data_IF_691263965615
#
_entry.id   IF_691263965615
#
_cell.length_a   1.000
_cell.length_b   1.000
_cell.length_c   1.000
_cell.angle_alpha   90.00
_cell.angle_beta   90.00
_cell.angle_gamma   90.00
#
_symmetry.space_group_name_H-M   'P 1'
#
loop_
_entity.id
_entity.type
_entity.pdbx_description
1 polymer ?
#
# COMPACT_ATOMS: atom_id res chain seq x y z
N UNK A 1 6.14 -2.42 2.31
CA UNK A 1 4.79 -3.22 2.70
C UNK A 1 4.07 -3.59 4.02
N UNK A 2 5.36 -4.35 5.26
CA UNK A 2 5.05 -4.98 6.43
C UNK A 2 4.53 -4.16 7.39
N UNK A 3 4.65 -2.53 7.05
CA UNK A 3 4.36 -1.88 8.80
C UNK A 3 2.96 -1.76 8.13
N UNK A 4 2.42 -0.99 7.07
CA UNK A 4 1.21 -0.88 6.53
C UNK A 4 0.87 -2.28 6.70
N UNK A 5 0.84 -3.42 6.56
CA UNK A 5 0.34 -4.37 6.90
C UNK A 5 -0.11 -4.47 8.11
N UNK A 6 0.95 -4.17 9.32
CA UNK A 6 1.11 -4.81 10.40
C UNK A 6 0.14 -3.75 11.48
N UNK A 7 0.17 -2.16 10.60
CA UNK A 7 -1.03 -1.19 11.39
C UNK A 7 -2.18 -1.77 10.92
N UNK A 8 -2.53 -2.42 9.94
CA UNK A 8 -3.69 -2.58 9.42
C UNK A 8 -4.18 -4.01 10.52
N UNK A 9 -3.39 -4.74 10.53
CA UNK A 9 -4.03 -5.76 11.48
C UNK A 9 -4.27 -5.14 12.69
N UNK A 10 -3.35 -4.11 13.31
CA UNK A 10 -3.94 -3.38 15.13
C UNK A 10 -5.27 -3.19 14.85
N UNK A 11 -5.29 -2.44 13.61
CA UNK A 11 -6.79 -1.25 14.02
C UNK A 11 -7.63 -2.17 13.45
N UNK A 12 -7.81 -3.27 12.90
CA UNK A 12 -9.17 -4.43 12.77
C UNK A 12 -9.10 -5.25 14.02
N UNK A 13 -7.55 -5.56 14.75
CA UNK A 13 -8.08 -6.12 16.01
C UNK A 13 -8.79 -5.62 17.27
N UNK A 14 -8.38 -4.07 17.04
CA UNK A 14 -9.07 -3.03 18.06
C UNK A 14 -10.40 -2.96 17.75
N UNK A 15 -10.90 -2.69 16.70
CA UNK A 15 -12.04 -2.47 15.62
C UNK A 15 -12.99 -3.48 15.94
N UNK A 16 -12.69 -4.95 15.77
CA UNK A 16 -13.61 -5.98 15.98
C UNK A 16 -14.18 -6.15 16.93
N UNK A 17 -13.30 -6.10 18.33
CA UNK A 17 -14.17 -5.72 19.60
C UNK A 17 -15.04 -4.57 20.07
N UNK A 18 -14.18 -3.47 19.47
CA UNK A 18 -15.05 -2.35 19.35
C UNK A 18 -16.41 -2.44 19.56
N UNK A 19 -16.65 -3.09 17.87
CA UNK A 19 -17.93 -3.30 17.25
C UNK A 19 -18.96 -4.15 18.00
N UNK A 20 -18.09 -5.17 18.49
CA UNK A 20 -18.98 -6.44 19.37
C UNK A 20 -19.55 -5.74 20.93
N UNK A 21 -18.85 -4.80 21.38
CA UNK A 21 -19.21 -4.42 22.53
C UNK A 21 -20.58 -2.92 22.19
N UNK A 22 -20.64 -2.41 21.14
CA UNK A 22 -21.43 -0.97 20.63
C UNK A 22 -22.38 -1.95 20.40
N UNK A 23 -22.60 -3.46 19.32
CA UNK A 23 -23.77 -3.89 19.75
C UNK A 23 -25.07 -3.75 20.63
N UNK A 24 -24.48 -4.19 21.50
CA UNK A 24 -25.02 -4.11 23.12
C UNK A 24 -26.04 -2.76 23.53
N UNK A 25 -25.09 -1.87 23.13
CA UNK A 25 -25.74 0.00 23.17
C UNK A 25 -26.58 0.40 22.24
N UNK A 26 -26.35 0.02 21.16
CA UNK A 26 -27.00 1.09 20.16
C UNK A 26 -28.11 0.30 19.46
N UNK A 27 -29.26 0.96 18.61
CA UNK A 27 -29.88 0.56 17.63
C UNK A 27 -29.44 -0.46 16.08
N UNK A 28 -29.45 -1.80 15.72
CA UNK A 28 -29.49 -2.04 15.00
C UNK A 28 -28.72 -1.75 13.62
N UNK A 29 -29.35 -0.12 13.16
CA UNK A 29 -29.05 0.38 12.03
C UNK A 29 -28.44 1.05 12.43
N UNK A 30 -28.22 1.87 13.78
CA UNK A 30 -26.78 2.98 13.91
C UNK A 30 -25.58 1.74 14.04
N UNK A 31 -26.00 1.02 14.33
CA UNK A 31 -24.63 -0.60 14.32
C UNK A 31 -24.15 -0.81 13.17
N UNK A 32 -25.24 -0.94 12.13
CA UNK A 32 -24.55 -1.29 10.65
C UNK A 32 -23.95 0.42 10.07
N UNK A 33 -24.31 1.24 10.30
CA UNK A 33 -24.05 2.49 9.90
C UNK A 33 -22.34 2.78 10.29
N UNK A 34 -22.10 2.54 11.83
CA UNK A 34 -21.00 2.95 12.30
C UNK A 34 -19.94 1.27 11.66
N UNK A 35 -20.26 0.36 11.53
CA UNK A 35 -19.71 -0.26 11.19
C UNK A 35 -19.28 -0.45 9.55
N UNK A 36 -20.34 0.14 9.13
CA UNK A 36 -19.89 0.35 7.07
C UNK A 36 -18.44 1.82 7.36
N UNK A 37 -18.53 2.19 7.96
CA UNK A 37 -17.78 3.83 8.13
C UNK A 37 -16.79 3.45 8.95
N UNK A 38 -16.47 2.54 9.76
CA UNK A 38 -14.97 2.13 10.74
C UNK A 38 -14.44 1.13 9.41
N UNK A 39 -14.90 0.63 8.76
CA UNK A 39 -14.06 -0.44 7.63
C UNK A 39 -13.44 0.15 6.69
N UNK A 40 -14.43 1.84 6.26
CA UNK A 40 -14.06 2.34 5.22
C UNK A 40 -12.69 3.22 5.68
N UNK A 41 -13.00 3.85 7.24
CA UNK A 41 -12.23 4.58 7.94
C UNK A 41 -10.87 3.55 7.81
N UNK A 42 -10.84 2.64 8.33
CA UNK A 42 -9.56 1.48 9.38
C UNK A 42 -9.36 1.05 8.16
N UNK A 43 -9.63 0.59 6.69
CA UNK A 43 -9.04 -0.22 6.04
C UNK A 43 -8.72 0.76 4.90
N UNK A 44 -10.08 1.64 4.15
CA UNK A 44 -9.53 2.29 2.79
C UNK A 44 -8.46 3.24 2.82
N UNK A 45 -8.93 4.06 3.85
CA UNK A 45 -8.28 5.15 4.19
C UNK A 45 -6.70 4.82 4.53
N UNK A 46 -5.89 3.93 5.62
CA UNK A 46 -4.74 3.85 5.23
C UNK A 46 -4.07 3.12 3.65
N UNK A 47 -5.11 2.44 3.37
CA UNK A 47 -4.41 1.66 2.27
C UNK A 47 -4.32 3.17 1.31
N UNK A 48 -5.34 3.86 1.01
CA UNK A 48 -4.62 5.37 -0.19
C UNK A 48 -3.16 5.84 0.75
N UNK A 49 -3.35 6.00 2.19
CA UNK A 49 -2.16 7.07 2.61
C UNK A 49 -0.95 6.38 2.04
N UNK A 50 -0.96 5.09 2.33
CA UNK A 50 0.51 3.56 2.74
C UNK A 50 0.63 4.54 0.81
N UNK A 51 -0.54 3.99 0.10
CA UNK A 51 0.21 4.42 -1.38
C UNK A 51 0.86 5.51 -1.63
N UNK A 52 0.21 6.47 -1.11
CA UNK A 52 0.83 7.85 -1.51
C UNK A 52 1.92 7.79 -0.67
N UNK A 53 2.46 7.30 0.38
CA UNK A 53 3.68 7.66 0.70
C UNK A 53 4.56 7.00 0.40
N UNK A 54 4.23 5.66 -0.30
CA UNK A 54 5.15 4.80 -1.38
C UNK A 54 5.53 5.83 -2.27
N UNK A 55 4.65 6.19 -3.47
CA UNK A 55 4.96 6.50 -4.10
C UNK A 55 5.61 8.20 -3.87
N UNK A 56 5.19 8.75 -3.29
CA UNK A 56 6.50 9.68 -2.65
C UNK A 56 7.45 9.67 -2.05
N UNK A 57 7.99 7.95 -1.30
CA UNK A 57 9.39 8.13 -1.16
C UNK A 57 9.71 7.49 -2.50
N UNK A 58 9.25 6.89 -3.27
CA UNK A 58 9.87 6.59 -4.38
C UNK A 58 9.78 7.00 -5.82
N UNK A 59 9.61 8.05 -5.37
CA UNK A 59 9.11 9.63 -6.76
C UNK A 59 10.39 9.51 -7.52
N UNK A 60 11.28 9.79 -6.77
CA UNK A 60 12.64 9.59 -7.54
C UNK A 60 13.44 8.72 -8.19
N UNK A 61 13.18 7.52 -7.78
CA UNK A 61 13.01 6.47 -8.67
C UNK A 61 12.24 5.85 -9.45
N UNK A 62 11.12 6.25 -9.69
CA UNK A 62 9.68 5.94 -10.47
C UNK A 62 10.61 7.25 -11.69
N UNK A 63 11.04 8.66 -11.52
CA UNK A 63 10.78 9.44 -12.24
C UNK A 63 11.98 9.43 -12.92
N UNK A 64 13.22 9.43 -12.29
CA UNK A 64 14.75 9.79 -12.48
C UNK A 64 15.23 8.37 -12.74
N UNK A 65 14.85 7.42 -12.86
CA UNK A 65 15.99 6.07 -13.37
C UNK A 65 15.72 5.62 -14.32
N UNK A 66 16.81 5.26 -15.58
CA UNK A 66 16.58 4.10 -16.74
C UNK A 66 15.24 3.42 -16.52
N UNK A 67 15.23 2.50 -15.42
CA UNK A 67 14.49 1.32 -14.99
C UNK A 67 12.65 1.86 -14.90
N UNK A 68 12.55 3.01 -14.77
CA UNK A 68 10.91 3.11 -14.95
C UNK A 68 10.42 3.53 -15.96
N UNK A 69 11.55 3.35 -17.13
CA UNK A 69 10.71 3.78 -18.31
C UNK A 69 10.77 2.15 -19.02
N UNK A 70 11.57 0.99 -18.40
CA UNK A 70 11.30 -0.54 -18.82
C UNK A 70 9.74 -0.92 -19.07
N UNK A 71 9.74 -1.74 -19.64
CA UNK A 71 8.40 -2.34 -20.08
C UNK A 71 8.44 -3.65 -18.75
N UNK A 72 9.13 -4.32 -18.29
CA UNK A 72 9.01 -5.30 -16.94
C UNK A 72 9.13 -4.53 -15.35
N UNK A 73 8.65 -3.19 -15.24
CA UNK A 73 9.17 -2.49 -14.00
C UNK A 73 7.71 -1.91 -13.66
N UNK A 74 7.09 -2.70 -12.18
CA UNK A 74 5.89 -2.49 -11.59
C UNK A 74 6.42 -1.16 -10.45
N UNK A 75 5.67 -0.23 -10.89
CA UNK A 75 5.51 1.30 -9.82
C UNK A 75 4.73 1.00 -8.93
N UNK A 76 4.08 0.13 -8.68
CA UNK A 76 3.08 -0.38 -7.23
C UNK A 76 4.20 -0.68 -6.72
N UNK A 77 5.25 -1.48 -6.91
CA UNK A 77 6.08 -2.26 -5.59
C UNK A 77 7.50 -1.78 -6.12
N UNK A 78 7.72 -1.11 -6.92
CA UNK A 78 8.99 -0.35 -7.53
C UNK A 78 9.98 -1.83 -7.33
N UNK A 79 9.25 -2.46 -8.51
CA UNK A 79 10.50 -3.73 -8.71
C UNK A 79 10.21 -3.66 -10.15
N UNK A 80 11.77 -4.77 -10.51
CA UNK A 80 11.72 -5.26 -11.48
C UNK A 80 11.39 -6.26 -12.23
N UNK A 81 10.20 -6.76 -12.49
CA UNK A 81 9.49 -8.15 -12.21
C UNK A 81 10.85 -9.39 -12.92
N UNK A 82 11.72 -8.91 -14.10
CA UNK A 82 12.15 -9.57 -14.69
C UNK A 82 13.00 -10.53 -14.14
N UNK A 83 14.03 -9.43 -13.10
CA UNK A 83 14.54 -9.77 -12.05
C UNK A 83 14.40 -10.02 -10.51
N UNK A 84 13.09 -9.63 -10.56
CA UNK A 84 12.77 -9.54 -8.86
C UNK A 84 14.02 -8.74 -7.86
N UNK A 85 14.12 -7.18 -8.37
CA UNK A 85 14.73 -6.86 -7.37
C UNK A 85 14.34 -5.62 -8.14
N UNK A 86 14.45 -5.17 -6.43
CA UNK A 86 13.86 -3.67 -6.46
C UNK A 86 15.11 -2.40 -6.42
N UNK A 87 15.24 -2.20 -8.21
CA UNK A 87 15.66 -0.58 -8.45
C UNK A 87 15.54 0.24 -6.79
N UNK A 88 17.21 1.43 -6.86
CA UNK A 88 17.29 2.21 -6.54
C UNK A 88 18.31 3.21 -6.57
N UNK A 89 18.25 4.87 -6.39
CA UNK A 89 18.40 5.89 -7.04
C UNK A 89 19.76 5.30 -7.36
N UNK A 90 21.15 4.21 -6.60
CA UNK A 90 22.37 3.94 -7.03
C UNK A 90 22.19 2.93 -7.59
N UNK A 91 21.52 1.95 -7.60
CA UNK A 91 21.38 0.63 -8.38
C UNK A 91 20.37 0.22 -9.01
N UNK A 92 20.54 0.27 -10.38
CA UNK A 92 20.23 -0.36 -11.45
C UNK A 92 20.24 -1.78 -11.78
N UNK A 93 18.95 -2.72 -11.76
CA UNK A 93 18.88 -3.86 -11.87
C UNK A 93 19.39 -3.93 -13.07
N UNK A 94 20.61 -5.13 -13.10
CA UNK A 94 21.49 -5.51 -14.61
C UNK A 94 22.10 -4.52 -15.31
N UNK A 95 22.54 -3.29 -14.36
CA UNK A 95 23.23 -2.17 -15.26
C UNK A 95 22.65 -1.62 -16.04
N UNK A 96 21.09 -1.46 -16.68
CA UNK A 96 20.67 -1.33 -17.54
C UNK A 96 20.84 -1.96 -18.94
N UNK A 97 21.42 -3.03 -18.75
CA UNK A 97 22.00 -3.66 -20.04
C UNK A 97 20.74 -4.04 -20.79
N UNK A 98 19.79 -4.95 -20.24
CA UNK A 98 18.71 -5.71 -20.80
C UNK A 98 17.36 -4.84 -20.29
N UNK A 99 17.91 -3.38 -20.67
CA UNK A 99 16.86 -2.40 -20.98
C UNK A 99 15.57 -2.55 -21.77
N UNK A 100 14.81 -2.72 -22.01
CA UNK A 100 13.86 -2.59 -22.64
C UNK A 100 12.38 -1.60 -22.57
N UNK A 101 12.54 -0.65 -23.67
CA UNK A 101 12.03 0.47 -23.22
C UNK A 101 10.62 -0.49 -23.62
N UNK A 102 9.16 0.93 -23.11
CA UNK A 102 7.82 0.98 -23.55
C UNK A 102 7.32 1.79 -24.52
#
# INVERSE_FOLDING_TARGET
>A
MGEVVFWTIIRAAVTIPGLWILKGQIDFQLWILISVAAIYVLIFHPAMVSYRWFEQHNKKVIESTLCSSCKNFDRSAVLCIKYDKHPTENYVPCDGVEWEPK
#
